data_IF_441558675809
#
_entry.id   IF_441558675809
#
_cell.length_a   1.000
_cell.length_b   1.000
_cell.length_c   1.000
_cell.angle_alpha   90.00
_cell.angle_beta   90.00
_cell.angle_gamma   90.00
#
_symmetry.space_group_name_H-M   'P 1'
#
loop_
_entity.id
_entity.type
_entity.pdbx_description
1 polymer ?
#
# COMPACT_ATOMS: atom_id res chain seq x y z
N UNK A 1 13.65 -19.65 -1.00
CA UNK A 1 14.60 -18.69 -2.07
C UNK A 1 13.61 -17.81 -1.90
N UNK A 2 14.91 -16.53 -2.47
CA UNK A 2 13.99 -15.37 -2.73
C UNK A 2 12.98 -15.30 -3.76
N UNK A 3 11.83 -15.25 -3.31
CA UNK A 3 10.05 -14.59 -3.65
C UNK A 3 10.67 -13.21 -4.22
N UNK A 4 10.35 -13.22 -5.45
CA UNK A 4 9.65 -12.04 -6.33
C UNK A 4 8.26 -11.76 -6.47
N UNK A 5 7.77 -10.99 -6.53
CA UNK A 5 6.27 -10.67 -6.79
C UNK A 5 6.15 -9.75 -8.09
N UNK A 6 5.34 -10.35 -9.22
CA UNK A 6 5.26 -9.83 -10.38
C UNK A 6 3.74 -8.20 -10.83
N UNK A 7 3.91 -7.99 -11.62
CA UNK A 7 3.02 -6.79 -11.79
C UNK A 7 1.21 -7.80 -11.97
N UNK A 8 1.46 -8.50 -12.22
CA UNK A 8 0.33 -9.19 -12.82
C UNK A 8 -0.42 -9.69 -11.28
N UNK A 9 0.64 -10.34 -10.36
CA UNK A 9 -0.26 -10.65 -8.99
C UNK A 9 -0.95 -9.69 -7.92
N UNK A 10 -0.05 -8.28 -8.57
CA UNK A 10 -0.21 -6.78 -7.89
C UNK A 10 -1.47 -6.19 -8.30
N UNK A 11 -1.52 -6.28 -9.92
CA UNK A 11 -2.69 -5.93 -10.77
C UNK A 11 -4.05 -6.69 -10.42
N UNK A 12 -4.21 -8.08 -10.06
CA UNK A 12 -4.94 -8.69 -9.88
C UNK A 12 -5.68 -8.45 -8.48
N UNK A 13 -4.73 -8.15 -7.30
CA UNK A 13 -4.92 -8.24 -6.23
C UNK A 13 -5.74 -6.25 -5.68
N UNK A 14 -5.10 -5.54 -7.03
CA UNK A 14 -5.40 -3.96 -6.83
C UNK A 14 -6.97 -3.94 -7.75
N UNK A 15 -7.20 -5.04 -8.60
CA UNK A 15 -8.69 -5.09 -9.34
C UNK A 15 -9.41 -5.70 -8.58
N UNK A 16 -9.76 -6.35 -7.43
CA UNK A 16 -10.14 -6.98 -7.04
C UNK A 16 -10.59 -5.74 -5.34
N UNK A 17 -9.45 -5.04 -5.03
CA UNK A 17 -9.35 -4.27 -4.48
C UNK A 17 -10.63 -2.82 -4.93
N UNK A 18 -10.72 -2.87 -6.34
CA UNK A 18 -11.50 -1.34 -7.14
C UNK A 18 -10.29 -0.74 -7.43
N UNK A 19 -8.80 -1.08 -7.12
CA UNK A 19 -7.89 0.65 -7.41
C UNK A 19 -7.48 0.01 -9.08
N UNK A 20 -7.41 1.28 -9.50
CA UNK A 20 -6.46 1.35 -10.83
C UNK A 20 -5.70 2.10 -10.55
N UNK A 21 -4.32 1.93 -11.22
CA UNK A 21 -2.88 2.10 -11.31
C UNK A 21 -2.25 2.13 -12.70
N UNK A 22 -1.51 3.23 -12.73
CA UNK A 22 -0.85 2.47 -13.67
C UNK A 22 0.29 1.91 -14.28
N UNK A 23 0.51 0.92 -14.87
CA UNK A 23 1.10 0.18 -14.93
C UNK A 23 3.03 0.57 -14.78
N UNK A 24 3.32 1.73 -15.54
CA UNK A 24 4.68 2.58 -15.14
C UNK A 24 4.50 2.68 -13.54
N UNK A 25 3.55 3.03 -12.72
CA UNK A 25 3.94 3.16 -11.46
C UNK A 25 4.27 1.87 -10.37
N UNK A 26 3.03 0.75 -11.05
CA UNK A 26 3.45 -0.83 -10.56
C UNK A 26 4.81 -0.94 -10.87
N UNK A 27 5.42 -0.84 -11.76
CA UNK A 27 6.66 -1.42 -12.02
C UNK A 27 7.77 -0.56 -11.30
N UNK A 28 7.28 0.40 -10.88
CA UNK A 28 8.62 1.39 -10.01
C UNK A 28 8.20 0.83 -8.76
N UNK A 29 6.89 0.70 -8.01
CA UNK A 29 6.60 0.16 -6.66
C UNK A 29 6.90 -1.18 -6.93
N UNK A 30 7.13 -2.23 -7.67
CA UNK A 30 7.81 -3.82 -7.67
C UNK A 30 9.10 -3.35 -7.25
N UNK A 31 9.66 -2.30 -8.19
CA UNK A 31 11.11 -2.43 -7.73
C UNK A 31 11.51 -1.89 -6.28
N UNK A 32 10.59 -1.15 -5.86
CA UNK A 32 10.88 -0.43 -4.22
C UNK A 32 10.47 -1.80 -3.61
N UNK A 33 9.56 -2.66 -3.40
CA UNK A 33 8.98 -3.61 -3.09
C UNK A 33 10.11 -5.08 -3.05
N UNK A 34 10.72 -5.37 -4.63
CA UNK A 34 11.38 -6.32 -4.73
C UNK A 34 12.73 -6.37 -3.72
N UNK A 35 13.21 -5.15 -3.74
CA UNK A 35 14.78 -4.68 -3.09
C UNK A 35 14.12 -5.23 -1.49
N UNK A 36 13.48 -5.92 -0.57
CA UNK A 36 13.39 -5.76 0.68
C UNK A 36 13.36 -7.60 0.50
N UNK A 37 13.58 -7.94 -0.47
CA UNK A 37 13.48 -9.40 -0.69
C UNK A 37 14.88 -9.68 0.48
N UNK A 38 16.27 -9.41 0.15
CA UNK A 38 16.92 -9.75 0.80
C UNK A 38 17.36 -9.53 2.14
N UNK A 39 16.46 -8.69 2.59
CA UNK A 39 15.69 -9.03 4.44
C UNK A 39 15.38 -10.60 4.89
N UNK A 40 13.77 -10.33 3.85
CA UNK A 40 12.85 -11.48 4.07
C UNK A 40 13.96 -12.74 3.88
N UNK A 41 14.84 -13.12 3.40
CA UNK A 41 15.65 -13.86 3.17
C UNK A 41 16.45 -14.17 4.52
N UNK A 42 17.29 -13.24 4.95
CA UNK A 42 17.83 -13.36 5.68
C UNK A 42 17.30 -13.38 7.26
N UNK A 43 15.86 -13.22 7.65
CA UNK A 43 15.23 -13.25 8.59
C UNK A 43 14.92 -14.87 8.26
N UNK A 44 14.67 -15.84 7.68
CA UNK A 44 13.90 -16.87 7.24
C UNK A 44 12.86 -16.91 7.18
N UNK A 45 12.24 -15.93 6.50
CA UNK A 45 10.69 -15.67 6.41
C UNK A 45 10.68 -16.83 5.53
N UNK A 46 9.37 -17.30 5.17
CA UNK A 46 8.63 -18.77 4.34
C UNK A 46 8.07 -18.44 3.28
N UNK A 47 8.15 -18.75 2.06
CA UNK A 47 7.75 -18.54 0.70
C UNK A 47 6.41 -17.38 0.80
N UNK A 48 5.82 -18.47 1.75
CA UNK A 48 4.23 -18.08 1.72
C UNK A 48 4.23 -16.14 1.97
N UNK A 49 5.05 -16.00 3.28
CA UNK A 49 4.82 -14.62 3.84
C UNK A 49 5.71 -13.60 3.63
N UNK A 50 6.78 -13.91 2.63
CA UNK A 50 7.47 -13.13 1.57
C UNK A 50 6.14 -12.87 0.90
N UNK A 51 5.69 -13.55 -0.24
CA UNK A 51 5.05 -13.08 -1.47
C UNK A 51 3.73 -12.19 -0.92
N UNK A 52 3.12 -12.61 0.38
CA UNK A 52 2.03 -11.92 1.11
C UNK A 52 2.74 -10.43 1.46
N UNK A 53 4.06 -10.64 2.26
CA UNK A 53 5.16 -9.30 2.47
C UNK A 53 4.89 -8.49 1.34
N UNK A 54 5.70 -8.89 0.39
CA UNK A 54 5.52 -8.52 -1.46
C UNK A 54 4.09 -7.69 -1.74
N UNK A 55 3.24 -8.24 -1.27
CA UNK A 55 1.86 -7.81 -2.05
C UNK A 55 1.39 -6.92 -1.64
N UNK A 56 0.94 -7.20 -0.12
CA UNK A 56 0.70 -5.95 0.20
C UNK A 56 1.33 -5.17 0.71
N UNK A 57 2.66 -4.89 0.89
CA UNK A 57 3.53 -3.63 0.87
C UNK A 57 3.61 -2.86 -0.74
N UNK A 58 3.21 -3.32 -1.89
CA UNK A 58 2.46 -2.95 -3.43
C UNK A 58 1.78 -2.42 -3.41
N UNK A 59 0.85 -3.19 -2.53
CA UNK A 59 -0.89 -2.78 -2.79
C UNK A 59 -1.16 -1.27 -1.52
N UNK A 60 -0.28 -1.19 -0.46
CA UNK A 60 -0.40 0.13 0.19
C UNK A 60 0.28 0.66 -0.13
N UNK A 61 1.35 1.01 -0.95
CA UNK A 61 2.46 2.09 -1.67
C UNK A 61 1.33 2.73 -2.71
N UNK A 62 0.05 1.89 -3.35
CA UNK A 62 -0.55 2.08 -4.72
C UNK A 62 -1.34 2.75 -4.02
N UNK A 63 -1.79 2.35 -3.28
CA UNK A 63 -2.94 3.46 -1.82
C UNK A 63 -2.70 4.41 -1.56
N UNK A 64 -1.15 4.68 -1.00
CA UNK A 64 -0.75 6.02 -0.58
C UNK A 64 -0.66 6.09 -1.41
N UNK A 65 -0.34 6.48 -2.96
CA UNK A 65 0.12 7.60 -3.81
C UNK A 65 -1.24 7.82 -4.52
N UNK A 66 -2.68 7.38 -4.05
CA UNK A 66 -3.53 8.21 -4.75
C UNK A 66 -3.75 6.97 -6.06
N UNK A 67 -3.20 5.58 -5.49
CA UNK A 67 -4.24 4.74 -6.26
C UNK A 67 -5.90 5.24 -6.76
N UNK A 68 -6.47 5.66 -7.86
CA UNK A 68 -8.10 6.16 -7.68
C UNK A 68 -8.63 4.59 -7.99
N UNK A 69 -9.27 4.48 -6.73
CA UNK A 69 -10.54 3.40 -6.89
C UNK A 69 -11.39 3.69 -7.35
N UNK A 70 -11.95 3.00 -8.87
CA UNK A 70 -12.87 3.39 -9.36
C UNK A 70 -14.23 2.81 -8.48
N UNK A 71 -14.60 4.02 -8.35
CA UNK A 71 -15.90 3.88 -8.10
C UNK A 71 -17.16 4.53 -8.90
N UNK A 72 -16.74 4.42 -10.32
CA UNK A 72 -15.96 5.70 -10.40
C UNK A 72 -17.11 6.26 -12.38
N UNK A 73 -17.48 5.59 -12.80
CA UNK A 73 -17.32 5.51 -14.17
C UNK A 73 -18.95 6.31 -14.68
N UNK A 74 -18.97 7.19 -15.10
CA UNK A 74 -19.97 8.03 -16.04
C UNK A 74 -19.91 7.29 -17.79
N UNK A 75 -21.18 6.25 -18.08
CA UNK A 75 -20.85 6.85 -19.59
C UNK A 75 -21.94 7.81 -19.97
N UNK A 76 -21.94 8.61 -21.40
CA UNK A 76 -22.42 9.37 -21.95
C UNK A 76 -24.45 9.52 -21.56
N UNK A 77 -24.57 8.29 -21.22
CA UNK A 77 -26.10 8.23 -20.56
C UNK A 77 -26.51 8.85 -18.98
N UNK A 78 -25.36 9.45 -18.44
CA UNK A 78 -26.28 9.80 -17.26
C UNK A 78 -26.04 9.35 -15.95
N UNK A 79 -25.04 8.14 -16.02
CA UNK A 79 -24.51 7.45 -14.54
C UNK A 79 -23.22 7.99 -14.17
N UNK A 80 -24.14 8.42 -13.11
CA UNK A 80 -23.28 8.67 -12.42
C UNK A 80 -22.74 8.04 -11.05
N UNK A 81 -21.15 7.62 -10.57
CA UNK A 81 -20.73 6.63 -9.61
C UNK A 81 -19.64 7.72 -9.09
N UNK A 82 -19.55 7.28 -7.78
CA UNK A 82 -18.57 8.34 -6.18
C UNK A 82 -17.59 7.42 -5.79
N UNK A 83 -16.88 7.98 -6.05
CA UNK A 83 -15.31 7.77 -5.00
C UNK A 83 -15.34 7.91 -3.86
N UNK A 84 -15.44 6.73 -3.14
CA UNK A 84 -15.32 6.29 -1.51
C UNK A 84 -13.72 5.95 -1.35
N UNK A 85 -13.35 6.50 -0.44
CA UNK A 85 -11.79 6.36 -0.07
C UNK A 85 -12.42 5.26 1.21
N UNK A 86 -11.66 4.26 1.15
CA UNK A 86 -11.80 3.36 2.43
C UNK A 86 -10.86 3.48 3.58
N UNK A 87 -10.57 4.39 4.33
CA UNK A 87 -9.74 4.34 5.33
C UNK A 87 -9.72 3.26 6.21
N UNK A 88 -10.64 2.03 6.49
CA UNK A 88 -10.88 1.19 7.10
C UNK A 88 -10.01 -0.34 7.03
N UNK A 89 -10.03 -0.50 5.29
CA UNK A 89 -9.38 -1.59 4.41
C UNK A 89 -7.73 -0.82 4.52
N UNK A 90 -7.20 -0.10 4.89
CA UNK A 90 -6.35 0.46 4.63
C UNK A 90 -5.39 0.24 5.85
N UNK A 91 -5.92 0.31 7.23
CA UNK A 91 -5.50 0.61 8.31
C UNK A 91 -5.31 -0.97 8.65
N UNK A 92 -6.62 -1.76 8.24
CA UNK A 92 -6.66 -3.49 8.28
C UNK A 92 -5.49 -4.37 7.91
N UNK A 93 -5.19 -3.28 6.40
CA UNK A 93 -4.43 -4.59 5.63
C UNK A 93 -2.70 -3.82 6.17
N UNK A 94 -2.62 -2.79 6.56
CA UNK A 94 -1.37 -1.81 7.42
C UNK A 94 -1.44 -2.98 8.88
N UNK A 95 -1.89 -3.23 9.24
CA UNK A 95 -1.98 -3.52 11.03
C UNK A 95 -1.91 -5.06 10.30
N UNK A 96 -2.37 -6.38 9.45
CA UNK A 96 -1.82 -7.37 9.02
C UNK A 96 -0.12 -6.93 8.96
N UNK A 97 0.24 -6.33 7.37
CA UNK A 97 1.25 -6.37 7.55
C UNK A 97 2.44 -6.17 8.41
N UNK A 98 1.47 -5.39 9.12
CA UNK A 98 3.06 -5.31 10.29
C UNK A 98 2.95 -6.49 11.43
N UNK A 99 1.99 -7.07 11.45
CA UNK A 99 1.68 -8.78 12.14
C UNK A 99 2.85 -9.56 11.34
N UNK A 100 3.27 -9.43 10.04
CA UNK A 100 3.96 -10.41 8.87
C UNK A 100 4.88 -10.15 9.66
N UNK A 101 5.40 -8.96 9.28
CA UNK A 101 6.81 -8.32 9.42
C UNK A 101 7.15 -8.01 10.66
N UNK A 102 7.54 -9.05 11.16
CA UNK A 102 7.95 -9.12 12.57
C UNK A 102 9.43 -8.49 12.88
N UNK A 103 10.18 -8.43 11.58
CA UNK A 103 11.13 -8.11 11.46
C UNK A 103 11.78 -6.39 11.53
N UNK A 104 10.33 -6.27 10.50
CA UNK A 104 10.90 -4.34 10.58
C UNK A 104 11.10 -4.57 8.81
N UNK A 105 11.62 -5.51 7.92
CA UNK A 105 11.65 -5.37 6.74
C UNK A 105 11.20 -4.45 5.65
N UNK A 106 9.68 -3.68 5.70
CA UNK A 106 9.18 -3.24 5.32
C UNK A 106 9.45 -1.61 5.82
N UNK A 107 10.30 -1.37 6.50
CA UNK A 107 10.11 0.16 7.60
C UNK A 107 11.38 0.72 6.24
N UNK A 108 11.86 0.53 5.84
CA UNK A 108 12.64 1.43 4.55
C UNK A 108 11.60 2.16 3.03
N UNK A 109 10.35 1.19 3.34
CA UNK A 109 9.62 1.59 2.18
C UNK A 109 8.89 3.40 2.77
N UNK A 110 8.86 3.38 4.18
CA UNK A 110 7.90 4.29 4.42
C UNK A 110 6.76 4.19 4.39
N UNK A 111 6.19 3.19 4.60
CA UNK A 111 4.37 2.91 4.50
C UNK A 111 4.19 3.22 6.07
N UNK A 112 3.73 4.65 6.31
CA UNK A 112 3.28 5.08 7.93
C UNK A 112 1.90 5.45 7.41
N UNK A 113 0.92 4.65 8.55
CA UNK A 113 -0.33 4.96 8.13
C UNK A 113 -0.78 6.13 9.10
N UNK A 114 0.26 6.76 9.83
CA UNK A 114 -0.29 8.09 10.45
C UNK A 114 1.10 8.61 11.14
N UNK A 115 1.74 10.08 10.85
CA UNK A 115 1.71 10.78 11.75
C UNK A 115 0.75 11.87 11.62
N UNK A 116 0.08 11.99 12.19
CA UNK A 116 -1.09 13.53 12.30
C UNK A 116 0.45 14.49 12.60
N UNK A 117 0.48 15.38 11.83
CA UNK A 117 1.11 16.55 12.15
C UNK A 117 0.64 17.32 13.22
N UNK A 118 1.83 17.00 14.73
CA UNK A 118 1.30 17.79 15.85
C UNK A 118 1.52 18.93 15.93
N UNK A 119 0.42 19.86 15.28
CA UNK A 119 0.30 21.19 14.98
C UNK A 119 -0.17 21.32 16.86
N UNK A 120 1.20 21.88 17.17
CA UNK A 120 0.92 22.53 18.80
C UNK A 120 0.80 23.75 18.80
N UNK A 121 -0.29 24.48 18.46
CA UNK A 121 -0.94 25.78 18.36
C UNK A 121 -0.34 26.18 19.85
N UNK A 122 0.80 27.24 19.80
CA UNK A 122 1.49 27.40 20.63
C UNK A 122 0.63 28.79 21.12
N UNK A 123 -0.42 28.70 21.91
CA UNK A 123 -1.63 30.13 21.92
C UNK A 123 -0.46 31.24 22.55
N UNK A 124 -0.02 32.18 21.59
CA UNK A 124 0.32 33.43 21.80
C UNK A 124 -1.06 34.05 23.53
N UNK A 125 -0.79 34.27 24.39
CA UNK A 125 -1.54 35.09 25.02
C UNK A 125 -0.59 36.62 25.52
N UNK A 126 -0.69 37.27 24.31
CA UNK A 126 -1.11 38.47 24.94
C UNK A 126 -1.60 38.80 25.99
N UNK A 127 -0.85 39.97 26.73
CA UNK A 127 -1.48 40.84 27.76
C UNK A 127 -0.74 40.23 29.34
#
# INVERSE_FOLDING_TARGET
MSVQVTAEDVNQMLSELGYSVPSIVINAILNKVNSISDCLVAHNYSEADQLLILIYSACLLAQMQGARKIASQSAPSGASRSFKYDDVGFKSMYSLLKNLDVHGCTDCLGISCSKKPFFLVVGGRDE
#
